data_IF_965329236012
#
_entry.id   IF_965329236012
#
_cell.length_a   1.000
_cell.length_b   1.000
_cell.length_c   1.000
_cell.angle_alpha   90.00
_cell.angle_beta   90.00
_cell.angle_gamma   90.00
#
_symmetry.space_group_name_H-M   'P 1'
#
loop_
_entity.id
_entity.type
_entity.pdbx_description
1 polymer ?
#
# COMPACT_ATOMS: atom_id res chain seq x y z
N UNK A 1 9.63 5.06 34.71
CA UNK A 1 8.72 3.76 34.68
C UNK A 1 7.38 3.97 33.42
N UNK A 2 7.59 3.06 32.31
CA UNK A 2 6.64 3.46 31.27
C UNK A 2 5.69 2.69 32.02
N UNK A 3 4.30 2.74 32.56
CA UNK A 3 3.29 2.01 32.81
C UNK A 3 2.14 1.88 32.39
N UNK A 4 1.57 0.59 31.97
CA UNK A 4 0.55 0.61 30.53
C UNK A 4 -0.10 -0.83 31.14
N UNK A 5 -1.65 -0.69 31.39
CA UNK A 5 -2.34 -1.89 32.10
C UNK A 5 -2.28 -3.42 31.27
N UNK A 6 -2.09 -3.13 29.83
CA UNK A 6 -1.54 -3.72 28.56
C UNK A 6 -0.14 -4.25 27.75
N UNK A 7 0.62 -3.47 28.98
CA UNK A 7 1.97 -3.79 28.48
C UNK A 7 2.42 -5.02 28.90
N UNK A 8 2.37 -5.88 27.64
CA UNK A 8 3.24 -7.55 28.32
C UNK A 8 1.95 -8.57 28.48
N UNK A 9 1.12 -7.87 27.95
CA UNK A 9 -0.33 -8.64 27.59
C UNK A 9 -0.06 -9.84 27.18
N UNK A 10 -0.36 -11.42 28.03
CA UNK A 10 0.43 -12.15 27.75
C UNK A 10 0.06 -12.59 26.05
N UNK A 11 -1.01 -12.77 25.82
CA UNK A 11 -1.67 -12.87 24.75
C UNK A 11 -0.54 -12.18 23.68
N UNK A 12 -0.64 -10.67 23.15
CA UNK A 12 -0.26 -9.62 22.96
C UNK A 12 1.37 -10.74 22.63
N UNK A 13 2.24 -10.71 23.83
CA UNK A 13 3.73 -11.48 23.53
C UNK A 13 3.55 -13.00 22.84
N UNK A 14 2.87 -13.91 23.26
CA UNK A 14 2.37 -14.90 22.69
C UNK A 14 2.21 -15.12 20.80
N UNK A 15 1.64 -13.91 20.53
CA UNK A 15 1.24 -13.57 19.29
C UNK A 15 2.00 -13.06 18.17
N UNK A 16 3.06 -11.85 19.14
CA UNK A 16 4.10 -11.37 18.61
C UNK A 16 5.46 -12.27 18.33
N UNK A 17 5.47 -13.12 19.76
CA UNK A 17 6.75 -14.73 19.10
C UNK A 17 6.47 -15.26 17.84
N UNK A 18 5.11 -15.49 17.88
CA UNK A 18 4.45 -16.47 16.77
C UNK A 18 4.97 -16.24 15.40
N UNK A 19 4.35 -14.40 15.32
CA UNK A 19 4.38 -13.56 14.50
C UNK A 19 5.91 -13.60 13.96
N UNK A 20 6.88 -13.56 14.61
CA UNK A 20 8.30 -13.45 14.29
C UNK A 20 8.89 -14.41 13.96
N UNK A 21 8.80 -15.88 14.25
CA UNK A 21 9.08 -16.91 13.75
C UNK A 21 8.21 -17.38 12.56
N UNK A 22 7.34 -16.85 11.63
CA UNK A 22 6.92 -16.68 10.27
C UNK A 22 7.09 -15.83 9.73
N UNK A 23 7.51 -14.49 10.12
CA UNK A 23 7.46 -13.04 9.18
C UNK A 23 9.03 -13.26 9.53
N UNK A 24 10.36 -14.11 9.40
CA UNK A 24 11.34 -14.24 9.49
C UNK A 24 11.57 -13.48 8.08
N UNK A 25 13.62 -13.32 8.11
CA UNK A 25 13.99 -12.88 7.26
C UNK A 25 13.56 -13.64 6.00
N UNK A 26 13.63 -14.53 5.85
CA UNK A 26 12.55 -14.88 4.11
C UNK A 26 11.19 -14.55 3.78
N UNK A 27 10.43 -14.76 4.95
CA UNK A 27 8.71 -13.75 4.71
C UNK A 27 9.34 -12.53 4.78
N UNK A 28 9.79 -11.53 4.60
CA UNK A 28 9.94 -10.20 4.33
C UNK A 28 10.41 -10.23 3.31
N UNK A 29 11.37 -11.54 2.18
CA UNK A 29 12.11 -11.03 1.16
C UNK A 29 10.69 -11.86 0.22
N UNK A 30 10.06 -12.33 0.69
CA UNK A 30 8.65 -13.04 0.07
C UNK A 30 7.94 -12.19 -0.49
N UNK A 31 7.56 -11.01 0.67
CA UNK A 31 6.70 -10.34 0.75
C UNK A 31 7.15 -9.00 -0.30
N UNK A 32 8.15 -8.75 -0.17
CA UNK A 32 8.86 -7.82 -0.91
C UNK A 32 9.11 -8.08 -2.34
N UNK A 33 8.95 -9.19 -2.26
CA UNK A 33 8.94 -9.36 -4.15
C UNK A 33 7.80 -9.66 -5.23
N UNK A 34 6.58 -10.19 -4.18
CA UNK A 34 4.96 -10.14 -4.43
C UNK A 34 4.76 -8.30 -4.70
N UNK A 35 5.30 -7.17 -3.80
CA UNK A 35 5.01 -5.91 -3.75
C UNK A 35 5.98 -5.26 -4.93
N UNK A 36 7.06 -5.65 -5.51
CA UNK A 36 7.80 -5.46 -6.61
C UNK A 36 6.98 -5.79 -7.46
N UNK A 37 6.38 -7.08 -7.56
CA UNK A 37 6.00 -7.67 -9.22
C UNK A 37 4.59 -6.34 -9.48
N UNK A 38 3.75 -6.59 -8.02
CA UNK A 38 2.52 -5.97 -8.33
C UNK A 38 2.87 -4.34 -8.60
N UNK A 39 3.57 -3.82 -7.84
CA UNK A 39 4.04 -1.94 -8.36
C UNK A 39 4.52 -2.19 -9.70
N UNK A 40 5.85 -3.23 -10.27
CA UNK A 40 5.65 -3.17 -11.60
C UNK A 40 5.34 -3.42 -13.00
N UNK A 41 4.01 -4.88 -12.65
CA UNK A 41 3.26 -5.08 -13.35
C UNK A 41 1.87 -4.10 -13.66
N UNK A 42 1.24 -3.47 -12.52
CA UNK A 42 0.76 -2.64 -12.84
C UNK A 42 0.44 -0.72 -13.22
N UNK A 43 2.37 -0.51 -12.53
CA UNK A 43 2.65 0.80 -13.53
C UNK A 43 3.28 0.47 -14.85
N UNK A 44 3.53 -0.91 -15.58
CA UNK A 44 3.97 -1.15 -16.50
C UNK A 44 2.72 -1.30 -17.30
N UNK A 45 1.32 -1.40 -17.09
CA UNK A 45 0.21 -1.81 -17.66
C UNK A 45 -0.27 -0.18 -17.91
N UNK A 46 -0.31 0.79 -16.84
CA UNK A 46 -1.06 1.94 -16.77
C UNK A 46 -0.04 2.77 -17.80
N UNK A 47 1.73 2.99 -17.95
CA UNK A 47 2.31 3.75 -18.50
C UNK A 47 2.20 3.22 -20.10
N UNK A 48 1.96 1.89 -20.28
CA UNK A 48 2.08 1.24 -22.11
C UNK A 48 0.57 2.02 -22.29
N UNK A 49 -0.91 2.04 -21.39
CA UNK A 49 -2.03 2.59 -21.56
C UNK A 49 -2.47 3.56 -21.97
N UNK A 50 -1.55 4.35 -21.13
CA UNK A 50 -1.68 6.17 -20.83
C UNK A 50 -2.64 6.43 -19.89
N UNK A 51 -2.73 5.99 -18.68
CA UNK A 51 -3.57 5.78 -17.81
C UNK A 51 -2.74 6.56 -16.53
N UNK A 52 -3.77 7.60 -15.96
CA UNK A 52 -3.24 8.24 -15.13
C UNK A 52 -2.83 7.83 -13.60
N UNK A 53 -2.27 6.32 -13.58
CA UNK A 53 -2.32 5.66 -12.75
C UNK A 53 -0.73 5.59 -11.90
N UNK A 54 -1.06 5.20 -11.11
CA UNK A 54 0.50 5.15 -10.34
C UNK A 54 0.62 4.25 -8.99
N UNK A 55 1.09 3.01 -8.72
CA UNK A 55 1.39 2.57 -7.28
C UNK A 55 3.03 2.94 -6.97
N UNK A 56 2.63 3.74 -5.45
CA UNK A 56 4.10 4.17 -5.20
C UNK A 56 4.13 3.27 -4.14
N UNK A 57 5.15 3.59 -3.11
CA UNK A 57 5.69 2.92 -2.05
C UNK A 57 6.88 2.02 -2.07
N UNK A 58 7.70 1.46 -0.65
CA UNK A 58 8.48 0.55 -0.84
C UNK A 58 8.72 -0.28 0.22
N UNK A 59 9.13 -1.30 -0.44
CA UNK A 59 9.18 -2.67 0.34
C UNK A 59 7.59 -3.25 -0.26
N UNK A 60 6.98 -4.13 0.96
CA UNK A 60 5.71 -4.46 1.07
C UNK A 60 4.69 -3.41 1.22
N UNK A 61 4.64 -2.65 1.54
CA UNK A 61 3.98 -1.26 1.82
C UNK A 61 3.44 -0.42 0.44
N UNK A 62 2.99 -0.92 -0.24
CA UNK A 62 2.03 -0.12 -1.33
C UNK A 62 0.59 1.23 -1.33
N UNK A 63 1.10 2.05 -1.94
CA UNK A 63 0.10 3.03 -2.11
C UNK A 63 -0.10 2.98 -3.51
N UNK A 64 -1.04 3.64 -3.95
CA UNK A 64 -1.74 3.91 -5.24
C UNK A 64 -2.83 5.46 -5.45
N UNK A 65 -2.52 5.82 -6.59
CA UNK A 65 -2.73 7.46 -6.68
C UNK A 65 -3.13 7.20 -8.08
N UNK A 66 -4.65 8.02 -8.50
CA UNK A 66 -5.11 8.47 -9.84
C UNK A 66 -4.35 9.83 -9.66
N UNK A 67 -3.68 10.27 -10.90
CA UNK A 67 -3.09 11.53 -10.88
C UNK A 67 -3.69 12.26 -11.99
N UNK A 68 -3.77 13.74 -11.67
CA UNK A 68 -4.29 15.19 -12.38
C UNK A 68 -3.83 14.22 -14.46
N UNK A 69 -2.51 14.35 -14.12
CA UNK A 69 -2.00 13.93 -15.55
C UNK A 69 -0.69 12.78 -15.28
N UNK A 70 -0.70 11.84 -16.66
CA UNK A 70 -0.38 10.56 -16.67
C UNK A 70 1.57 10.78 -16.63
N UNK A 71 2.72 10.13 -15.96
CA UNK A 71 3.55 10.29 -15.36
C UNK A 71 4.08 11.13 -14.56
N UNK A 72 3.09 11.81 -13.76
CA UNK A 72 3.76 12.73 -12.95
C UNK A 72 3.61 11.76 -11.51
N UNK A 73 4.83 11.64 -10.51
CA UNK A 73 5.39 11.01 -9.59
C UNK A 73 4.64 11.85 -8.51
N UNK A 74 4.54 11.62 -7.29
CA UNK A 74 4.50 11.63 -5.85
C UNK A 74 5.80 11.27 -5.01
N UNK A 75 6.49 12.48 -4.65
CA UNK A 75 7.93 12.15 -3.78
C UNK A 75 7.49 12.96 -2.27
N UNK A 76 6.26 13.57 -2.34
CA UNK A 76 6.22 14.17 -0.96
C UNK A 76 4.65 14.33 -0.47
N UNK A 77 4.28 14.30 0.43
CA UNK A 77 2.79 14.49 0.97
C UNK A 77 2.37 15.66 0.14
N UNK A 78 2.93 16.33 0.30
CA UNK A 78 2.32 17.95 -0.73
C UNK A 78 1.99 17.45 -2.08
N UNK A 79 3.10 16.90 -2.42
CA UNK A 79 2.51 16.45 -4.32
C UNK A 79 1.19 15.26 -4.17
N UNK A 80 0.66 14.35 -3.63
CA UNK A 80 0.23 13.77 -3.09
C UNK A 80 -1.07 14.25 -3.27
N UNK A 81 -1.60 15.50 -2.35
CA UNK A 81 -2.59 16.57 -2.19
C UNK A 81 -2.74 16.99 -3.60
N UNK A 82 -1.40 17.84 -4.10
CA UNK A 82 -1.88 18.65 -5.27
C UNK A 82 -2.22 18.27 -6.55
N UNK A 83 -1.38 16.79 -6.81
CA UNK A 83 -1.55 15.83 -8.01
C UNK A 83 -2.55 14.58 -8.51
N UNK A 84 -3.46 14.73 -7.38
CA UNK A 84 -4.46 13.38 -7.74
C UNK A 84 -5.63 14.12 -7.88
N UNK A 85 -5.89 13.32 -8.33
CA UNK A 85 -7.44 13.26 -9.50
C UNK A 85 -8.70 12.45 -8.11
N UNK A 86 -9.07 13.54 -7.12
CA UNK A 86 -9.94 12.85 -5.99
C UNK A 86 -11.19 11.68 -6.21
N UNK A 87 -11.62 12.10 -7.61
CA UNK A 87 -12.89 11.51 -8.46
C UNK A 87 -12.61 10.54 -8.90
N UNK A 88 -11.82 10.65 -9.49
CA UNK A 88 -11.41 9.08 -10.06
C UNK A 88 -10.61 7.92 -9.11
N UNK A 89 -10.03 8.58 -7.81
CA UNK A 89 -9.57 8.09 -6.59
C UNK A 89 -10.98 7.31 -6.39
N UNK A 90 -12.06 8.00 -6.23
CA UNK A 90 -13.29 7.75 -5.33
C UNK A 90 -14.13 6.63 -5.82
N UNK A 91 -14.39 6.86 -7.67
CA UNK A 91 -15.11 6.25 -8.63
C UNK A 91 -13.78 4.35 -8.61
N UNK A 92 -12.63 4.61 -8.07
CA UNK A 92 -11.54 3.59 -8.34
C UNK A 92 -12.02 2.35 -7.23
N UNK A 93 -11.98 3.45 -6.10
CA UNK A 93 -12.46 2.69 -4.38
C UNK A 93 -13.41 2.00 -4.71
N UNK A 94 -14.70 2.47 -5.19
CA UNK A 94 -15.95 1.91 -5.10
C UNK A 94 -15.79 0.72 -6.29
N UNK A 95 -15.45 0.99 -7.59
CA UNK A 95 -15.17 -0.59 -8.21
C UNK A 95 -14.30 -1.35 -7.90
N UNK A 96 -13.44 -1.40 -7.18
CA UNK A 96 -12.61 -2.26 -6.83
C UNK A 96 -13.36 -2.56 -5.64
N UNK A 97 -14.23 -2.29 -4.48
CA UNK A 97 -14.72 -3.03 -3.51
C UNK A 97 -16.20 -3.59 -4.30
N UNK A 98 -16.31 -3.02 -5.53
CA UNK A 98 -17.55 -3.97 -5.70
C UNK A 98 -17.22 -5.33 -6.16
N UNK A 99 -15.82 -5.28 -6.13
CA UNK A 99 -15.06 -6.44 -7.09
C UNK A 99 -14.52 -7.56 -6.07
N UNK A 100 -14.80 -7.06 -4.65
CA UNK A 100 -14.06 -7.99 -3.45
C UNK A 100 -12.69 -7.40 -2.90
N UNK A 101 -11.89 -6.36 -3.65
CA UNK A 101 -11.01 -5.92 -3.25
C UNK A 101 -10.84 -4.61 -2.60
N UNK A 102 -10.28 -4.80 -1.51
CA UNK A 102 -10.59 -3.36 -0.64
C UNK A 102 -9.24 -2.94 -0.52
N UNK A 103 -8.32 -2.21 -1.08
CA UNK A 103 -6.96 -1.28 -1.10
C UNK A 103 -7.33 -0.42 -0.25
N UNK A 104 -6.81 -0.24 0.91
CA UNK A 104 -6.48 0.65 1.78
C UNK A 104 -6.54 2.20 0.92
N UNK A 105 -7.69 2.81 0.94
CA UNK A 105 -7.71 4.81 0.49
C UNK A 105 -7.27 4.84 1.56
N UNK A 106 -6.12 5.95 1.56
CA UNK A 106 -6.16 6.80 2.83
C UNK A 106 -6.92 8.15 2.62
N UNK A 107 -7.97 8.41 3.46
CA UNK A 107 -8.72 9.56 3.49
C UNK A 107 -7.66 11.14 2.71
#
# INVERSE_FOLDING_TARGET
MMSGTHHGHPLACAAGLATMDVVDRGGYELFNLMAQKVKGELNGWAAAKGHPFIMFGDFSVLGYAFTKHAGKTNRTHSDYLRKIDDEKMMIYVLEMASRGYFPVSSW
#
